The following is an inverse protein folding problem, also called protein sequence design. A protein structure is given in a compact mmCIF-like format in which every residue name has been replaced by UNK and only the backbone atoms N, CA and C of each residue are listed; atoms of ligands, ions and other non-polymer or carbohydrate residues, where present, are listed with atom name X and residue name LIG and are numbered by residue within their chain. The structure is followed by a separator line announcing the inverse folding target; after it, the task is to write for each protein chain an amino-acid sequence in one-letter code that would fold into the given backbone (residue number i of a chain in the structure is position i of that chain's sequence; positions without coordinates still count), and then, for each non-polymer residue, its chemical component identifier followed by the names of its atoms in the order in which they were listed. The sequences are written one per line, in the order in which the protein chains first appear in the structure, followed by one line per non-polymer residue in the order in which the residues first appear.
data_IF_079064713813
#
_entry.id   IF_079064713813
#
_cell.length_a   1.000
_cell.length_b   1.000
_cell.length_c   1.000
_cell.angle_alpha   90.00
_cell.angle_beta   90.00
_cell.angle_gamma   90.00
#
_symmetry.space_group_name_H-M   'P 1'
#
loop_
_entity.id
_entity.type
_entity.pdbx_description
1 polymer ?
#
# COMPACT_ATOMS: atom_id res chain seq x y z
N UNK A 1 -15.48 14.05 -18.70
CA UNK A 1 -14.65 15.12 -19.04
C UNK A 1 -13.56 14.55 -18.28
N UNK A 2 -12.38 15.14 -18.48
CA UNK A 2 -10.79 15.35 -18.30
C UNK A 2 -10.85 15.31 -16.87
N UNK A 3 -11.63 16.11 -16.09
CA UNK A 3 -11.34 16.10 -14.86
C UNK A 3 -11.29 14.33 -13.88
N UNK A 4 -11.87 13.65 -14.68
CA UNK A 4 -12.47 12.38 -14.36
C UNK A 4 -11.26 11.42 -14.09
N UNK A 5 -10.27 11.67 -15.30
CA UNK A 5 -9.14 10.65 -15.24
C UNK A 5 -8.08 11.17 -14.31
N UNK A 6 -8.13 12.91 -14.06
CA UNK A 6 -7.02 12.95 -13.13
C UNK A 6 -7.24 12.56 -11.29
N UNK A 7 -8.69 11.88 -11.42
CA UNK A 7 -8.98 11.21 -10.24
C UNK A 7 -8.42 10.03 -9.87
N UNK A 8 -7.88 9.70 -11.16
CA UNK A 8 -7.14 8.07 -10.80
C UNK A 8 -6.19 7.35 -9.84
N UNK A 9 -6.71 7.08 -8.73
CA UNK A 9 -5.74 6.67 -8.43
C UNK A 9 -4.32 6.01 -8.92
N UNK A 10 -2.88 6.14 -8.33
CA UNK A 10 -1.83 5.39 -8.45
C UNK A 10 -1.54 4.78 -6.85
N UNK A 11 -1.40 3.30 -6.84
CA UNK A 11 -1.09 3.20 -5.38
C UNK A 11 0.23 2.94 -5.37
N UNK A 12 0.81 3.10 -4.60
CA UNK A 12 2.33 2.83 -4.23
C UNK A 12 2.73 2.27 -2.60
N UNK A 13 3.97 2.26 -2.63
CA UNK A 13 3.59 2.19 -1.13
C UNK A 13 4.19 3.67 -0.26
N UNK A 14 4.31 4.40 -1.04
CA UNK A 14 3.47 6.04 -0.17
C UNK A 14 2.33 6.34 -0.10
N UNK A 15 1.63 5.20 -0.48
CA UNK A 15 -0.05 5.47 -0.72
C UNK A 15 -0.42 5.16 1.12
N UNK A 16 -1.08 6.09 1.85
CA UNK A 16 -1.40 5.48 3.06
C UNK A 16 -2.51 4.22 3.09
N UNK A 17 -2.20 3.39 4.34
CA UNK A 17 -2.45 1.64 4.20
C UNK A 17 -3.59 2.04 4.33
N UNK A 18 -4.47 2.84 4.79
CA UNK A 18 -6.08 3.01 4.94
C UNK A 18 -6.34 2.66 3.33
N UNK A 19 -6.19 3.70 2.77
CA UNK A 19 -6.24 3.46 1.67
C UNK A 19 -6.23 2.27 0.84
N UNK A 20 -4.99 1.77 0.60
CA UNK A 20 -4.81 0.67 0.39
C UNK A 20 -5.33 -0.73 0.64
N UNK A 21 -5.95 -0.71 1.87
CA UNK A 21 -6.71 -1.37 2.48
C UNK A 21 -8.10 -1.28 1.91
N UNK A 22 -8.66 -0.22 1.47
CA UNK A 22 -10.16 0.18 0.97
C UNK A 22 -10.24 -0.69 -0.57
N UNK A 23 -9.09 -0.90 -1.14
CA UNK A 23 -8.82 -1.42 -2.04
C UNK A 23 -8.95 -3.19 -2.15
N UNK A 24 -10.12 -3.78 -2.21
CA UNK A 24 -10.54 -5.38 -2.51
C UNK A 24 -9.13 -6.11 -3.21
N UNK A 25 -8.73 -5.46 -3.55
CA UNK A 25 -7.78 -6.41 -4.36
C UNK A 25 -6.52 -6.56 -3.77
N UNK A 26 -6.58 -4.77 -3.79
CA UNK A 26 -4.78 -4.72 -2.83
C UNK A 26 -5.15 -5.05 -1.51
N UNK A 27 -5.69 -5.50 -0.60
CA UNK A 27 -6.08 -5.99 0.49
C UNK A 27 -5.67 -7.37 0.16
N UNK A 28 -6.61 -8.04 -0.71
CA UNK A 28 -5.99 -9.65 -0.64
C UNK A 28 -4.62 -9.53 -1.13
N UNK A 29 -3.98 -8.74 -2.11
CA UNK A 29 -2.55 -8.32 -2.00
C UNK A 29 -1.96 -8.37 -0.89
N UNK A 30 -1.94 -7.58 -0.49
CA UNK A 30 -1.21 -7.40 1.25
C UNK A 30 -1.69 -7.99 2.03
N UNK A 31 -2.58 -9.43 1.97
CA UNK A 31 -2.73 -10.20 2.98
C UNK A 31 -2.08 -11.34 2.78
N UNK A 32 -1.29 -11.75 1.72
CA UNK A 32 -0.66 -12.46 1.35
C UNK A 32 1.32 -12.64 1.73
N UNK A 33 1.59 -11.21 1.76
CA UNK A 33 2.58 -10.69 2.49
C UNK A 33 2.69 -10.30 3.90
N UNK A 34 1.92 -9.86 4.15
CA UNK A 34 1.43 -9.30 6.08
C UNK A 34 0.11 -9.63 6.42
N UNK A 35 0.06 -10.05 7.52
CA UNK A 35 -1.24 -10.22 8.62
C UNK A 35 -1.75 -8.81 8.46
N UNK A 36 -3.09 -8.25 7.12
CA UNK A 36 -3.39 -7.05 7.69
C UNK A 36 -4.46 -6.89 8.80
N UNK A 37 -4.95 -8.19 8.94
CA UNK A 37 -5.93 -8.48 10.11
C UNK A 37 -5.32 -8.25 11.58
N UNK A 38 -4.03 -8.16 11.89
CA UNK A 38 -2.87 -7.79 13.03
C UNK A 38 -2.60 -6.64 12.97
N UNK A 39 -2.80 -5.63 11.57
CA UNK A 39 -2.41 -4.05 11.69
C UNK A 39 -3.36 -3.70 12.49
N UNK A 40 -2.90 -2.53 13.74
CA UNK A 40 -3.49 -1.94 14.44
C UNK A 40 -4.12 -0.50 13.93
N UNK A 41 -5.38 -0.60 14.21
CA UNK A 41 -6.06 1.10 13.61
C UNK A 41 -4.63 2.39 13.30
N UNK A 42 -4.15 2.50 14.29
CA UNK A 42 -3.31 3.84 14.67
C UNK A 42 -2.28 3.48 13.42
N UNK A 43 -2.12 2.65 12.96
CA UNK A 43 -0.82 3.05 11.67
C UNK A 43 -1.43 3.21 10.36
N UNK A 44 -3.00 2.93 10.01
CA UNK A 44 -3.46 3.36 9.19
C UNK A 44 -3.19 4.35 8.43
N UNK A 45 -3.01 5.36 9.12
CA UNK A 45 -2.85 6.99 8.45
C UNK A 45 -1.61 7.01 8.25
N UNK A 46 -0.65 6.09 8.26
CA UNK A 46 0.57 5.94 7.90
C UNK A 46 0.79 5.17 6.85
N UNK A 47 1.66 5.78 6.19
CA UNK A 47 2.10 4.77 4.27
C UNK A 47 2.30 3.21 4.62
N UNK A 48 2.40 2.61 3.82
CA UNK A 48 2.38 1.29 3.78
C UNK A 48 3.93 1.06 4.18
N UNK A 49 4.78 1.63 3.57
CA UNK A 49 6.41 1.97 3.69
C UNK A 49 6.82 2.17 5.12
N UNK A 50 5.86 2.59 5.58
CA UNK A 50 6.07 3.30 6.92
C UNK A 50 6.23 2.01 8.11
N UNK A 51 4.81 1.72 7.48
CA UNK A 51 4.29 0.24 8.52
C UNK A 51 5.52 -0.88 7.80
N UNK A 52 5.66 -0.84 7.04
CA UNK A 52 6.58 -1.98 6.38
C UNK A 52 8.27 -2.06 6.96
N UNK A 53 8.35 -0.78 7.44
CA UNK A 53 9.48 -0.89 8.60
C UNK A 53 9.89 -0.81 9.48
N UNK A 54 8.08 -0.59 10.31
CA UNK A 54 8.32 -0.66 11.48
C UNK A 54 7.98 -2.50 11.81
N UNK A 55 7.83 -3.36 10.93
CA UNK A 55 7.69 -4.55 11.25
C UNK A 55 8.34 -5.21 10.69
N UNK A 56 9.13 -5.18 9.75
CA UNK A 56 10.35 -5.36 9.03
C UNK A 56 11.30 -5.45 8.61
N UNK A 57 11.44 -3.65 9.59
CA UNK A 57 12.54 -2.85 9.29
C UNK A 57 13.00 -2.09 7.74
N UNK A 58 13.80 -1.53 7.71
CA UNK A 58 14.37 -0.90 5.90
C UNK A 58 13.70 -1.78 5.11
N UNK A 59 13.02 -1.64 3.69
CA UNK A 59 12.75 -1.81 2.45
C UNK A 59 14.00 -1.69 1.75
N UNK A 60 14.37 -2.94 0.87
CA UNK A 60 15.37 -2.69 0.11
C UNK A 60 14.68 -1.97 -1.48
N UNK A 61 15.71 -0.93 -2.07
CA UNK A 61 15.39 -0.47 -3.68
C UNK A 61 14.53 -1.07 -4.51
N UNK A 62 14.71 -2.29 -4.14
CA UNK A 62 14.40 -3.24 -5.45
C UNK A 62 12.80 -3.40 -4.82
N UNK A 63 13.02 -4.11 -3.74
CA UNK A 63 11.90 -4.34 -3.26
C UNK A 63 10.49 -3.42 -3.57
N UNK A 64 10.66 -1.54 -2.81
CA UNK A 64 10.25 -0.74 -3.06
C UNK A 64 9.66 -0.24 -4.16
N UNK A 65 10.59 -0.81 -5.35
CA UNK A 65 9.91 -0.72 -6.78
C UNK A 65 9.16 -1.80 -7.24
N UNK A 66 9.19 -3.03 -6.68
CA UNK A 66 8.45 -4.45 -6.91
C UNK A 66 6.93 -3.72 -6.43
N UNK A 67 7.14 -3.28 -5.28
CA UNK A 67 5.54 -2.95 -4.54
C UNK A 67 5.15 -1.98 -5.15
N UNK A 68 5.72 -0.94 -5.87
CA UNK A 68 5.12 -0.08 -6.48
C UNK A 68 4.35 -0.68 -7.45
N UNK A 69 5.69 -0.97 -8.46
CA UNK A 69 4.98 -1.65 -9.76
C UNK A 69 3.87 -2.39 -9.59
N UNK A 70 3.91 -3.11 -8.61
CA UNK A 70 2.67 -4.00 -8.27
C UNK A 70 1.28 -3.30 -8.39
N UNK A 71 1.44 -2.42 -6.90
CA UNK A 71 0.41 -1.56 -6.73
C UNK A 71 -0.25 -0.56 -7.76
N UNK A 72 0.79 -0.02 -8.60
CA UNK A 72 0.75 0.81 -9.22
C UNK A 72 -0.53 0.26 -10.77
N UNK A 73 -0.69 -1.06 -10.57
CA UNK A 73 -1.28 -2.18 -11.29
C UNK A 73 -2.86 -1.83 -11.22
N UNK A 74 -3.55 -1.40 -9.81
CA UNK A 74 -4.86 -1.49 -9.66
C UNK A 74 -4.77 0.04 -9.49
#
# INVERSE_FOLDING_TARGET
YEATEKLKKIYSVESKLEDLLNHPQIRAFLSTMTEVDMIPDAVYGLSFRQVAEMFSGPMDEGQTEMLNTALSQY
#
